data_IF_959852509597
#
_entry.id   IF_959852509597
#
_cell.length_a   1.000
_cell.length_b   1.000
_cell.length_c   1.000
_cell.angle_alpha   90.00
_cell.angle_beta   90.00
_cell.angle_gamma   90.00
#
_symmetry.space_group_name_H-M   'P 1'
#
loop_
_entity.id
_entity.type
_entity.pdbx_description
1 polymer ?
#
# COMPACT_ATOMS: atom_id res chain seq x y z
N UNK A 1 -1.12 -16.62 7.09
CA UNK A 1 -2.13 -16.92 8.35
C UNK A 1 -3.12 -15.47 7.99
N UNK A 2 -4.49 -15.86 7.75
CA UNK A 2 -5.34 -14.45 7.23
C UNK A 2 -5.51 -13.80 9.33
N UNK A 3 -5.16 -12.80 9.39
CA UNK A 3 -5.99 -11.71 10.24
C UNK A 3 -7.28 -11.87 10.09
N UNK A 4 -8.42 -11.87 10.85
CA UNK A 4 -9.43 -12.02 10.97
C UNK A 4 -9.89 -10.61 10.68
N UNK A 5 -9.67 -10.07 9.93
CA UNK A 5 -10.81 -8.75 9.84
C UNK A 5 -12.17 -8.59 9.68
N UNK A 6 -12.64 -7.37 11.12
CA UNK A 6 -13.75 -7.54 11.16
C UNK A 6 -14.68 -6.22 10.41
N UNK A 7 -16.01 -6.17 10.56
CA UNK A 7 -16.39 -4.73 9.72
C UNK A 7 -16.39 -3.31 10.49
N UNK A 8 -15.62 -2.90 11.33
CA UNK A 8 -14.96 -1.98 12.46
C UNK A 8 -13.76 -1.48 11.35
N UNK A 9 -13.02 -2.78 11.42
CA UNK A 9 -11.80 -2.79 10.50
C UNK A 9 -11.80 -2.24 9.33
N UNK A 10 -12.70 -2.82 8.61
CA UNK A 10 -12.98 -2.64 6.97
C UNK A 10 -13.56 -1.11 6.97
N UNK A 11 -14.15 -0.46 7.77
CA UNK A 11 -14.14 0.94 7.72
C UNK A 11 -12.62 1.88 8.31
N UNK A 12 -12.12 0.89 9.00
CA UNK A 12 -11.16 2.05 9.30
C UNK A 12 -10.56 2.11 8.01
N UNK A 13 -9.76 0.74 7.45
CA UNK A 13 -8.84 0.72 6.51
C UNK A 13 -9.71 1.59 5.07
N UNK A 14 -10.71 1.59 5.30
CA UNK A 14 -11.63 2.16 3.96
C UNK A 14 -11.34 3.69 4.21
N UNK A 15 -11.57 4.14 5.21
CA UNK A 15 -11.32 5.66 5.62
C UNK A 15 -9.66 6.22 5.83
N UNK A 16 -8.64 5.37 5.82
CA UNK A 16 -7.16 5.60 5.23
C UNK A 16 -6.87 5.29 4.43
N UNK A 17 -7.40 4.73 3.31
CA UNK A 17 -7.51 4.47 2.08
C UNK A 17 -7.95 5.46 1.20
N UNK A 18 -8.84 6.21 1.77
CA UNK A 18 -9.30 7.15 1.20
C UNK A 18 -8.22 8.39 1.58
N UNK A 19 -8.28 9.09 2.84
CA UNK A 19 -6.99 9.92 3.16
C UNK A 19 -6.47 9.55 5.11
N UNK A 20 -5.15 8.98 4.39
CA UNK A 20 -4.06 8.34 5.94
C UNK A 20 -3.65 9.43 6.23
N UNK A 21 -4.04 11.06 6.53
CA UNK A 21 -3.59 12.15 7.05
C UNK A 21 -5.07 12.49 8.31
N UNK A 22 -5.94 11.75 7.78
CA UNK A 22 -6.85 11.99 8.69
C UNK A 22 -6.22 11.60 10.43
N UNK A 23 -7.08 13.02 11.52
CA UNK A 23 -7.21 12.21 12.39
C UNK A 23 -7.75 11.05 12.92
N UNK A 24 -6.85 10.49 14.34
CA UNK A 24 -7.77 9.02 15.04
C UNK A 24 -9.27 9.44 14.97
N UNK A 25 -9.37 11.22 15.68
CA UNK A 25 -10.40 11.45 16.36
C UNK A 25 -11.92 11.29 15.30
N UNK A 26 -11.35 11.63 13.92
CA UNK A 26 -12.03 11.89 12.52
C UNK A 26 -12.49 10.51 11.99
N UNK A 27 -11.30 9.93 11.83
CA UNK A 27 -12.03 8.27 11.77
C UNK A 27 -12.80 7.77 12.62
N UNK A 28 -12.62 7.89 13.74
CA UNK A 28 -13.24 7.28 14.81
C UNK A 28 -14.70 7.83 14.85
N UNK A 29 -15.01 9.15 14.65
CA UNK A 29 -16.21 9.60 14.08
C UNK A 29 -17.37 9.11 12.85
N UNK A 30 -16.19 8.44 12.06
CA UNK A 30 -16.88 8.14 11.00
C UNK A 30 -17.13 6.97 11.30
N UNK A 31 -16.46 6.18 11.54
CA UNK A 31 -16.61 4.36 11.63
C UNK A 31 -17.37 4.28 13.30
N UNK A 32 -18.10 5.16 13.79
CA UNK A 32 -18.87 5.21 14.92
C UNK A 32 -18.08 4.25 16.05
N UNK A 33 -17.06 4.72 16.54
CA UNK A 33 -16.22 4.26 17.70
C UNK A 33 -15.00 5.24 18.04
N UNK A 34 -14.39 4.93 19.41
CA UNK A 34 -13.65 6.44 20.19
C UNK A 34 -12.66 5.91 19.39
N UNK A 35 -11.32 7.05 20.01
CA UNK A 35 -10.41 7.38 19.10
C UNK A 35 -9.18 6.08 20.03
N UNK A 36 -9.64 5.78 20.96
CA UNK A 36 -8.42 4.88 21.81
C UNK A 36 -8.65 3.09 21.21
N UNK A 37 -9.89 2.68 20.95
CA UNK A 37 -10.32 1.53 20.22
C UNK A 37 -9.27 1.73 18.61
N UNK A 38 -10.26 2.98 17.87
CA UNK A 38 -9.54 2.80 16.48
C UNK A 38 -8.07 2.87 16.57
N UNK A 39 -6.96 3.06 17.37
CA UNK A 39 -5.70 3.40 17.35
C UNK A 39 -5.14 1.74 17.80
N UNK A 40 -5.65 1.40 18.73
CA UNK A 40 -5.47 0.05 19.14
C UNK A 40 -5.37 -1.04 17.85
N UNK A 41 -6.43 -0.90 17.00
CA UNK A 41 -7.02 -1.46 15.68
C UNK A 41 -6.17 -1.42 14.68
N UNK A 42 -5.69 0.10 14.06
CA UNK A 42 -4.72 -0.09 13.20
C UNK A 42 -3.41 -0.38 13.77
N UNK A 43 -2.52 -0.55 14.80
CA UNK A 43 -1.52 -0.64 15.50
C UNK A 43 -1.26 -2.09 15.29
N UNK A 44 -2.74 -3.10 15.34
CA UNK A 44 -2.69 -4.60 15.58
C UNK A 44 -2.71 -4.58 13.76
N UNK A 45 -3.25 -4.00 13.25
CA UNK A 45 -3.26 -4.22 11.44
C UNK A 45 -1.46 -4.18 11.29
N UNK A 46 -1.10 -2.85 11.79
CA UNK A 46 0.37 -2.42 11.49
C UNK A 46 1.12 -3.37 11.58
N UNK A 47 1.25 -3.91 13.06
CA UNK A 47 1.97 -5.19 13.07
C UNK A 47 1.56 -6.42 12.95
N UNK A 48 0.13 -6.61 12.25
CA UNK A 48 0.47 -8.32 11.28
C UNK A 48 0.18 -7.90 9.68
N UNK A 49 0.62 -6.42 9.34
CA UNK A 49 1.72 -6.31 7.81
C UNK A 49 0.25 -6.05 7.31
N UNK A 50 -1.17 -6.12 7.43
CA UNK A 50 -2.59 -5.67 6.80
C UNK A 50 -1.99 -4.27 6.39
N UNK A 51 -1.70 -3.06 7.01
CA UNK A 51 -1.33 -1.86 6.62
C UNK A 51 -0.12 -1.91 6.53
N UNK A 52 0.38 -1.54 5.50
CA UNK A 52 1.78 -1.27 4.33
C UNK A 52 2.37 -0.12 4.97
N UNK A 53 3.21 0.65 4.27
CA UNK A 53 4.26 1.78 4.33
C UNK A 53 2.74 3.22 3.62
N UNK A 54 3.11 4.03 4.58
CA UNK A 54 1.98 5.66 4.36
C UNK A 54 2.75 6.05 3.58
N UNK A 55 2.18 6.37 1.71
CA UNK A 55 3.25 6.73 0.96
C UNK A 55 2.40 8.25 0.71
N UNK A 56 3.05 9.17 0.10
CA UNK A 56 2.40 10.01 -0.50
C UNK A 56 2.14 10.01 -2.18
N UNK A 57 1.33 10.64 -2.79
CA UNK A 57 0.91 10.42 -4.09
C UNK A 57 1.45 11.65 -4.39
N UNK A 58 2.43 11.63 -5.49
CA UNK A 58 3.02 12.81 -6.11
C UNK A 58 2.90 12.92 -7.65
N UNK A 59 2.53 14.49 -8.46
CA UNK A 59 2.11 14.31 -9.74
C UNK A 59 3.64 14.29 -10.68
N UNK A 60 3.62 13.55 -11.36
CA UNK A 60 4.60 12.89 -12.24
C UNK A 60 5.26 13.93 -13.20
N UNK A 61 3.91 14.52 -13.71
CA UNK A 61 4.26 15.63 -15.15
C UNK A 61 4.78 17.05 -14.20
N UNK A 62 4.18 17.54 -12.97
CA UNK A 62 5.01 18.81 -12.62
C UNK A 62 6.41 18.32 -12.14
N UNK A 63 7.06 17.24 -11.88
CA UNK A 63 8.15 16.84 -11.42
C UNK A 63 9.01 16.71 -12.85
N UNK A 64 8.49 16.83 -14.19
CA UNK A 64 9.30 16.89 -15.47
C UNK A 64 9.11 15.20 -15.83
N UNK A 65 8.59 14.57 -15.51
CA UNK A 65 8.48 12.91 -16.02
C UNK A 65 7.07 13.00 -16.87
N UNK A 66 7.32 13.33 -18.33
CA UNK A 66 6.18 13.48 -19.45
C UNK A 66 6.17 12.45 -20.05
N UNK A 67 6.44 10.74 -19.30
CA UNK A 67 6.12 9.95 -20.45
C UNK A 67 6.32 8.77 -19.43
N UNK A 68 5.60 7.83 -19.88
CA UNK A 68 4.70 6.28 -19.16
C UNK A 68 4.65 5.61 -19.92
N UNK A 69 6.10 4.32 -20.25
CA UNK A 69 5.67 3.33 -20.68
C UNK A 69 4.77 1.95 -20.11
N UNK A 70 4.50 1.39 -20.84
CA UNK A 70 4.05 0.15 -20.71
C UNK A 70 4.91 -0.61 -21.57
N UNK A 71 6.03 -1.48 -21.16
CA UNK A 71 6.89 -2.50 -22.30
C UNK A 71 6.62 -3.86 -21.96
N UNK A 72 6.04 -4.82 -22.70
CA UNK A 72 6.00 -6.26 -22.74
C UNK A 72 7.35 -6.80 -23.42
N UNK A 73 7.91 -7.99 -22.24
CA UNK A 73 8.72 -8.88 -22.33
C UNK A 73 8.59 -10.22 -22.76
N UNK A 74 9.30 -10.53 -23.76
CA UNK A 74 9.41 -12.21 -24.06
C UNK A 74 10.64 -12.76 -23.83
N UNK A 75 10.69 -13.31 -23.40
CA UNK A 75 11.89 -14.56 -23.14
C UNK A 75 11.85 -15.85 -23.31
N UNK A 76 12.30 -16.66 -23.61
CA UNK A 76 12.63 -18.16 -24.17
C UNK A 76 13.24 -19.00 -22.71
N UNK A 77 13.63 -17.98 -21.75
CA UNK A 77 14.08 -18.88 -20.70
C UNK A 77 12.82 -18.54 -19.76
N UNK A 78 13.03 -20.43 -19.12
CA UNK A 78 12.14 -20.94 -18.62
C UNK A 78 12.94 -21.17 -16.94
N UNK A 79 13.63 -21.28 -16.64
CA UNK A 79 14.57 -21.28 -15.51
C UNK A 79 14.56 -20.40 -14.28
N UNK A 80 14.21 -20.78 -13.08
CA UNK A 80 13.74 -20.01 -11.61
C UNK A 80 14.65 -18.68 -11.31
N UNK A 81 15.94 -19.56 -11.73
CA UNK A 81 17.16 -18.64 -11.40
C UNK A 81 16.69 -17.73 -12.28
N UNK A 82 17.12 -17.54 -13.78
CA UNK A 82 16.73 -16.47 -14.67
C UNK A 82 15.66 -15.80 -14.49
N UNK A 83 14.90 -16.19 -13.86
CA UNK A 83 13.15 -14.97 -13.75
C UNK A 83 13.80 -14.48 -12.56
N UNK A 84 14.04 -15.06 -11.49
CA UNK A 84 14.73 -14.44 -10.05
C UNK A 84 15.47 -12.81 -10.36
N UNK A 85 16.89 -13.37 -11.01
CA UNK A 85 17.80 -12.20 -11.38
C UNK A 85 17.30 -11.24 -12.71
N UNK A 86 16.26 -11.25 -13.30
CA UNK A 86 15.79 -10.90 -14.26
C UNK A 86 14.94 -9.35 -13.23
N UNK A 87 13.86 -10.06 -12.52
CA UNK A 87 13.21 -9.29 -11.80
C UNK A 87 14.06 -8.47 -10.29
N UNK A 88 15.15 -9.14 -9.92
CA UNK A 88 16.23 -8.29 -9.21
C UNK A 88 16.84 -7.27 -10.13
N UNK A 89 17.02 -7.07 -11.19
CA UNK A 89 17.35 -6.29 -11.88
C UNK A 89 16.81 -5.13 -12.36
N UNK A 90 15.03 -5.30 -12.93
CA UNK A 90 14.09 -4.41 -12.70
C UNK A 90 14.16 -3.86 -11.48
N UNK A 91 13.65 -4.41 -10.53
CA UNK A 91 13.24 -3.90 -8.92
C UNK A 91 14.77 -2.60 -8.49
N UNK A 92 15.89 -3.25 -9.22
CA UNK A 92 16.94 -2.27 -8.67
C UNK A 92 16.79 -0.79 -9.13
N UNK A 93 16.22 -0.77 -10.30
CA UNK A 93 15.66 0.44 -11.12
C UNK A 93 14.78 1.15 -10.73
N UNK A 94 15.00 2.48 -10.41
CA UNK A 94 14.10 3.75 -9.66
C UNK A 94 13.25 4.10 -10.77
N UNK A 95 13.23 3.67 -12.09
CA UNK A 95 12.30 3.78 -13.40
C UNK A 95 11.74 2.86 -13.13
N UNK A 96 11.69 1.64 -12.84
CA UNK A 96 10.74 0.71 -13.28
C UNK A 96 9.62 0.48 -11.54
#
# INVERSE_FOLDING_TARGET
MAQRIDKIDRRILAELQADASQSLDAIAAKVGSSKTPVWNRIRKMREAGVIGPQTVIVDAEKLGFDACFFVLVRTAEHEADWQAAFLAALKARPEV
#
